data_IF_957833853394
#
_entry.id   IF_957833853394
#
_cell.length_a   1.000
_cell.length_b   1.000
_cell.length_c   1.000
_cell.angle_alpha   90.00
_cell.angle_beta   90.00
_cell.angle_gamma   90.00
#
_symmetry.space_group_name_H-M   'P 1'
#
loop_
_entity.id
_entity.type
_entity.pdbx_description
1 polymer ?
#
# COMPACT_ATOMS: atom_id res chain seq x y z
N UNK A 1 39.17 46.70 -24.64
CA UNK A 1 38.17 47.10 -25.25
C UNK A 1 37.26 45.89 -25.92
N UNK A 2 36.45 46.42 -25.83
CA UNK A 2 35.38 45.21 -26.48
C UNK A 2 34.97 43.85 -25.83
N UNK A 3 33.35 44.10 -25.28
CA UNK A 3 32.90 43.24 -25.17
C UNK A 3 32.46 42.53 -25.93
N UNK A 4 31.82 41.27 -25.94
CA UNK A 4 31.35 40.44 -25.92
C UNK A 4 30.12 39.71 -25.17
N UNK A 5 28.92 40.15 -25.48
CA UNK A 5 27.98 39.14 -25.26
C UNK A 5 27.71 37.97 -25.52
N UNK A 6 27.23 36.75 -25.18
CA UNK A 6 27.08 35.48 -25.32
C UNK A 6 25.35 35.40 -24.77
N UNK A 7 24.22 35.68 -25.83
CA UNK A 7 23.57 35.19 -26.28
C UNK A 7 22.80 34.20 -26.28
N UNK A 8 21.88 33.68 -25.47
CA UNK A 8 21.68 32.23 -25.00
C UNK A 8 20.13 32.44 -25.87
N UNK A 9 20.27 31.49 -26.95
CA UNK A 9 19.01 31.35 -27.71
C UNK A 9 18.06 30.07 -27.26
N UNK A 10 16.94 30.23 -26.40
CA UNK A 10 16.37 29.12 -25.83
C UNK A 10 15.64 28.74 -27.06
N UNK A 11 15.74 27.01 -26.80
CA UNK A 11 14.85 26.88 -28.29
C UNK A 11 13.73 25.97 -27.21
N UNK A 12 12.94 26.92 -27.63
CA UNK A 12 11.81 26.19 -27.06
C UNK A 12 10.86 25.00 -28.27
N UNK A 13 11.34 23.87 -27.81
CA UNK A 13 10.53 22.52 -28.53
C UNK A 13 9.30 22.36 -27.72
N UNK A 14 7.69 22.97 -28.46
CA UNK A 14 6.55 22.35 -28.28
C UNK A 14 6.46 21.25 -28.60
N UNK A 15 6.72 20.06 -27.47
CA UNK A 15 5.91 18.67 -27.60
C UNK A 15 4.94 18.64 -26.98
N UNK A 16 3.77 18.58 -28.08
CA UNK A 16 2.38 18.06 -27.62
C UNK A 16 2.56 17.06 -27.15
N UNK A 17 1.55 17.29 -25.83
CA UNK A 17 1.37 16.03 -24.90
C UNK A 17 0.04 16.28 -25.27
N UNK A 18 -0.59 14.94 -25.53
CA UNK A 18 -1.70 14.27 -26.03
C UNK A 18 -2.62 14.22 -24.51
N UNK A 19 -3.10 15.26 -24.46
CA UNK A 19 -3.79 14.72 -22.77
C UNK A 19 -4.83 13.49 -22.48
N UNK A 20 -3.81 12.78 -21.44
CA UNK A 20 -4.23 11.71 -21.17
C UNK A 20 -5.05 12.06 -19.90
N UNK A 21 -6.70 11.61 -19.70
CA UNK A 21 -7.18 12.22 -18.88
C UNK A 21 -6.53 12.33 -17.65
N UNK A 22 -5.84 12.75 -16.56
CA UNK A 22 -5.71 12.73 -15.09
C UNK A 22 -6.80 11.76 -14.68
N UNK A 23 -6.40 10.24 -13.97
CA UNK A 23 -7.60 9.79 -12.98
C UNK A 23 -8.52 10.90 -12.15
N UNK A 24 -9.56 10.67 -12.01
CA UNK A 24 -10.58 11.39 -10.99
C UNK A 24 -10.40 11.59 -9.70
N UNK A 25 -9.20 11.20 -9.20
CA UNK A 25 -9.53 10.94 -7.44
C UNK A 25 -8.53 11.87 -7.14
N UNK A 26 -7.83 13.19 -7.32
CA UNK A 26 -7.81 14.22 -6.43
C UNK A 26 -8.62 14.80 -6.08
N UNK A 27 -9.70 13.77 -5.34
CA UNK A 27 -10.52 13.68 -4.59
C UNK A 27 -10.35 14.53 -3.21
N UNK A 28 -10.54 15.94 -3.37
CA UNK A 28 -10.99 16.33 -1.56
C UNK A 28 -12.02 16.05 -0.59
N UNK A 29 -10.83 15.18 0.19
CA UNK A 29 -11.55 14.44 1.35
C UNK A 29 -11.96 15.21 2.81
N UNK A 30 -12.89 15.57 2.78
CA UNK A 30 -13.55 16.17 4.25
C UNK A 30 -13.60 15.41 5.48
N UNK A 31 -12.44 15.27 6.07
CA UNK A 31 -12.49 15.26 7.49
C UNK A 31 -12.95 16.16 8.55
N UNK A 32 -14.37 16.02 8.91
CA UNK A 32 -14.61 17.41 10.04
C UNK A 32 -14.60 18.75 9.32
N UNK A 33 -15.00 19.20 8.01
CA UNK A 33 -14.75 20.20 7.95
C UNK A 33 -13.30 20.92 6.99
N UNK A 34 -12.41 20.28 7.83
CA UNK A 34 -10.99 20.91 7.28
C UNK A 34 -10.52 19.74 5.73
N UNK A 35 -10.13 20.34 4.80
CA UNK A 35 -9.21 19.75 4.00
C UNK A 35 -7.22 19.70 4.47
N UNK A 36 -7.24 18.33 4.73
CA UNK A 36 -6.38 18.22 5.05
C UNK A 36 -5.69 16.89 4.11
N UNK A 37 -4.46 17.88 2.85
CA UNK A 37 -3.92 17.64 2.41
C UNK A 37 -2.62 16.89 2.91
N UNK A 38 -3.13 16.00 3.32
CA UNK A 38 -1.91 14.84 3.78
C UNK A 38 -1.23 13.92 2.79
N UNK A 39 -0.29 14.40 2.58
CA UNK A 39 0.40 14.03 1.28
C UNK A 39 1.15 12.10 2.45
N UNK A 40 0.25 11.29 1.72
CA UNK A 40 0.49 9.51 1.87
C UNK A 40 1.86 9.32 0.97
N UNK A 41 2.71 8.36 1.31
CA UNK A 41 3.21 7.74 0.41
C UNK A 41 3.59 6.50 0.59
N UNK A 42 3.71 5.19 0.09
CA UNK A 42 4.15 4.07 0.04
C UNK A 42 6.11 4.16 -0.24
N UNK A 43 6.52 3.86 0.93
CA UNK A 43 7.91 3.69 1.27
C UNK A 43 8.38 2.38 1.25
N UNK A 44 9.59 2.05 0.48
CA UNK A 44 10.23 0.62 1.36
C UNK A 44 10.88 1.30 2.64
N UNK A 45 11.33 0.44 3.59
CA UNK A 45 12.10 0.55 4.69
C UNK A 45 13.55 1.15 4.47
N UNK A 46 13.89 2.25 4.73
CA UNK A 46 14.85 2.60 5.01
C UNK A 46 15.58 2.46 6.80
N UNK A 47 16.50 2.99 7.00
CA UNK A 47 17.31 2.51 8.33
C UNK A 47 16.96 4.18 9.15
N UNK A 48 16.93 4.78 8.08
CA UNK A 48 16.35 6.17 8.52
C UNK A 48 14.80 6.70 9.37
N UNK A 49 13.95 4.94 8.45
CA UNK A 49 12.68 5.61 9.19
C UNK A 49 12.52 4.41 10.33
N UNK A 50 13.50 4.11 10.92
CA UNK A 50 13.84 2.79 12.16
C UNK A 50 12.55 4.04 13.15
N UNK A 51 12.78 5.13 13.48
CA UNK A 51 11.74 5.73 15.01
C UNK A 51 10.38 5.88 14.85
N UNK A 52 10.23 5.75 13.14
CA UNK A 52 8.50 5.55 12.71
C UNK A 52 8.03 4.21 12.53
N UNK A 53 8.67 3.38 12.33
CA UNK A 53 8.52 2.25 12.37
C UNK A 53 8.92 1.25 13.98
N UNK A 54 9.08 1.41 14.81
CA UNK A 54 9.61 1.27 16.02
C UNK A 54 8.22 2.17 17.17
N UNK A 55 7.76 3.39 16.46
CA UNK A 55 6.71 3.95 17.01
C UNK A 55 5.53 3.15 16.60
N UNK A 56 5.05 2.92 15.76
CA UNK A 56 3.94 1.90 14.53
C UNK A 56 3.70 0.78 15.49
N UNK A 57 4.66 -0.06 15.51
CA UNK A 57 4.95 -1.04 16.05
C UNK A 57 4.58 -1.82 17.31
N UNK A 58 5.28 -1.01 18.32
CA UNK A 58 5.11 -0.92 19.89
C UNK A 58 3.89 -0.42 19.74
N UNK A 59 2.83 0.88 19.85
CA UNK A 59 1.75 1.03 19.36
C UNK A 59 0.71 -0.33 19.45
N UNK A 60 1.28 -1.09 18.14
CA UNK A 60 0.53 -2.10 17.71
C UNK A 60 0.43 -3.30 18.13
N UNK A 61 2.26 -3.48 19.08
CA UNK A 61 1.96 -4.91 19.96
C UNK A 61 1.05 -4.53 21.67
N UNK A 62 1.33 -3.18 21.80
CA UNK A 62 0.46 -2.88 22.65
C UNK A 62 -0.67 -2.69 23.36
N UNK A 63 -1.42 -2.98 21.68
CA UNK A 63 -3.29 -2.82 21.69
C UNK A 63 -3.39 -4.50 21.75
N UNK A 64 -2.55 -5.75 21.82
CA UNK A 64 -2.93 -6.83 21.73
C UNK A 64 -3.52 -7.00 20.64
N UNK A 65 -3.77 -6.55 19.76
CA UNK A 65 -4.47 -7.27 18.66
C UNK A 65 -3.42 -8.04 17.68
N UNK A 66 -3.91 -8.25 16.49
CA UNK A 66 -2.85 -8.96 15.64
C UNK A 66 -2.61 -8.12 14.36
N UNK A 67 -1.16 -7.93 14.46
CA UNK A 67 -0.31 -7.40 13.24
C UNK A 67 -0.73 -7.48 12.61
N UNK A 68 -0.83 -6.95 11.21
CA UNK A 68 -0.78 -7.20 10.01
C UNK A 68 -0.37 -5.99 9.22
N UNK A 69 0.09 -6.49 7.72
CA UNK A 69 0.10 -8.05 7.50
C UNK A 69 1.20 -8.59 7.89
N UNK A 70 1.38 -9.99 7.59
CA UNK A 70 1.81 -10.98 8.38
C UNK A 70 3.36 -11.24 8.61
N UNK A 71 3.66 -10.28 7.64
CA UNK A 71 5.29 -10.13 6.69
C UNK A 71 5.84 -9.32 8.10
N UNK A 72 5.24 -8.73 8.79
CA UNK A 72 5.55 -7.50 9.99
C UNK A 72 5.70 -8.37 10.92
N UNK A 73 5.68 -9.40 11.20
CA UNK A 73 5.95 -10.54 12.26
C UNK A 73 6.93 -11.19 12.67
N UNK A 74 7.81 -11.31 11.29
CA UNK A 74 8.47 -12.58 10.79
C UNK A 74 9.67 -12.25 11.64
N UNK A 75 10.52 -11.04 12.40
CA UNK A 75 11.93 -10.93 12.63
C UNK A 75 11.41 -9.78 13.79
N UNK A 76 12.54 -9.33 14.69
CA UNK A 76 12.46 -8.17 15.64
C UNK A 76 13.01 -6.96 14.86
N UNK A 77 11.56 -6.32 14.76
CA UNK A 77 11.46 -4.68 14.11
C UNK A 77 12.97 -4.06 14.99
N UNK A 78 13.14 -4.09 16.20
CA UNK A 78 14.30 -3.30 16.25
C UNK A 78 15.59 -3.95 15.71
N UNK A 79 16.18 -4.67 15.14
CA UNK A 79 17.21 -5.17 14.10
C UNK A 79 16.70 -5.06 13.00
N UNK A 80 16.85 -3.28 13.05
CA UNK A 80 16.91 -3.11 11.08
C UNK A 80 17.80 -4.10 10.56
N UNK A 81 19.16 -4.41 9.87
CA UNK A 81 19.37 -5.46 9.06
C UNK A 81 18.72 -6.87 8.71
N UNK A 82 18.44 -7.43 10.01
CA UNK A 82 17.60 -9.31 10.01
C UNK A 82 16.03 -8.75 9.72
N UNK A 83 15.62 -7.44 9.97
CA UNK A 83 13.87 -7.14 10.00
C UNK A 83 13.98 -6.66 8.29
N UNK A 84 14.63 -5.82 7.70
CA UNK A 84 14.53 -5.45 6.13
C UNK A 84 14.44 -6.86 5.37
N UNK A 85 15.52 -7.54 5.83
CA UNK A 85 15.84 -8.98 5.00
C UNK A 85 14.68 -9.59 5.00
N UNK A 86 13.90 -9.91 6.06
CA UNK A 86 12.84 -11.14 6.64
C UNK A 86 11.24 -9.98 5.98
N UNK A 87 11.57 -8.68 5.28
CA UNK A 87 10.42 -8.36 4.63
C UNK A 87 9.36 -8.78 3.26
N UNK A 88 10.77 -9.50 2.61
CA UNK A 88 10.62 -9.38 1.34
C UNK A 88 10.80 -10.78 1.07
N UNK A 89 10.20 -11.61 -0.20
CA UNK A 89 10.49 -13.46 -0.62
C UNK A 89 10.92 -12.65 -2.07
N UNK A 90 12.02 -12.77 -2.10
CA UNK A 90 13.20 -12.28 -3.79
C UNK A 90 12.90 -13.89 -4.76
N UNK A 91 12.07 -14.30 -4.02
CA UNK A 91 12.51 -15.83 -4.90
C UNK A 91 11.61 -16.82 -4.72
N UNK A 92 10.66 -17.75 -6.01
CA UNK A 92 9.77 -18.79 -5.60
C UNK A 92 10.51 -19.78 -4.86
N UNK A 93 10.05 -20.34 -3.75
CA UNK A 93 10.32 -21.83 -3.52
C UNK A 93 9.10 -22.47 -1.87
N UNK A 94 8.97 -22.90 -1.65
CA UNK A 94 8.55 -23.70 -0.39
C UNK A 94 7.09 -23.06 -0.22
N UNK A 95 6.45 -22.83 -1.32
CA UNK A 95 5.23 -22.55 -1.57
C UNK A 95 4.89 -20.74 -1.57
N UNK A 96 6.25 -20.05 -1.15
CA UNK A 96 6.04 -18.53 -1.29
C UNK A 96 6.51 -18.05 -2.96
N UNK A 97 5.89 -17.36 -2.83
CA UNK A 97 5.83 -16.57 -3.91
C UNK A 97 6.76 -15.28 -3.70
N UNK A 98 7.47 -14.22 -4.47
CA UNK A 98 8.22 -13.16 -4.69
C UNK A 98 6.60 -11.98 -4.09
N UNK A 99 7.51 -11.26 -3.53
CA UNK A 99 6.34 -10.17 -2.57
C UNK A 99 7.34 -8.73 -2.41
N UNK A 100 6.40 -7.84 -2.17
CA UNK A 100 7.23 -6.70 -1.76
C UNK A 100 6.41 -5.82 -0.56
N UNK A 101 7.19 -5.23 0.35
CA UNK A 101 6.50 -4.59 1.32
C UNK A 101 6.74 -3.29 1.07
N UNK A 102 5.84 -2.57 1.18
CA UNK A 102 5.47 -0.65 1.72
C UNK A 102 5.27 -0.34 3.05
N UNK A 103 5.74 0.39 3.54
CA UNK A 103 5.10 1.26 4.53
C UNK A 103 4.48 2.62 4.01
N UNK A 104 3.23 3.10 4.25
CA UNK A 104 2.67 3.84 4.22
C UNK A 104 3.02 5.08 5.69
N UNK A 105 3.64 5.95 4.68
CA UNK A 105 4.19 7.34 5.32
C UNK A 105 3.58 8.66 5.11
N UNK A 106 3.05 8.87 6.38
CA UNK A 106 2.19 10.28 6.70
C UNK A 106 3.26 11.54 6.18
N UNK A 107 3.98 12.17 5.08
CA UNK A 107 4.73 13.36 5.49
C UNK A 107 5.00 14.02 6.05
N UNK A 108 3.84 14.69 6.44
CA UNK A 108 3.41 15.66 7.12
C UNK A 108 3.41 15.69 8.53
N UNK A 109 3.39 14.71 9.41
CA UNK A 109 3.49 14.24 10.30
C UNK A 109 4.45 13.37 10.75
N UNK A 110 5.28 12.53 9.38
CA UNK A 110 6.64 12.23 9.63
C UNK A 110 6.27 10.54 10.51
N UNK A 111 5.08 10.15 10.07
CA UNK A 111 4.72 8.78 10.97
C UNK A 111 4.60 7.20 9.92
N UNK A 112 4.37 6.09 10.34
CA UNK A 112 3.85 5.59 9.82
C UNK A 112 3.01 5.29 10.17
N UNK A 113 1.27 4.94 9.02
CA UNK A 113 0.15 4.63 9.07
C UNK A 113 -0.56 3.43 9.30
N UNK A 114 0.65 2.07 8.25
CA UNK A 114 0.30 1.19 8.37
C UNK A 114 1.23 1.11 6.93
N UNK A 115 0.84 -0.61 6.93
CA UNK A 115 1.83 -1.08 5.75
C UNK A 115 0.87 -1.88 4.99
N UNK A 116 1.82 -1.99 3.63
CA UNK A 116 1.01 -3.33 2.65
C UNK A 116 2.14 -4.26 2.22
N UNK A 117 1.33 -5.83 2.34
CA UNK A 117 2.90 -6.31 1.16
C UNK A 117 1.96 -7.09 0.08
N UNK A 118 2.78 -6.62 -1.05
CA UNK A 118 2.15 -7.43 -2.20
C UNK A 118 2.68 -8.45 -2.83
N UNK A 119 2.02 -9.48 -3.29
CA UNK A 119 2.60 -10.82 -3.78
C UNK A 119 1.97 -10.48 -5.34
N UNK A 120 3.55 -10.88 -6.07
CA UNK A 120 3.76 -10.24 -7.28
C UNK A 120 2.75 -11.07 -8.22
N UNK A 121 2.36 -12.73 -7.85
CA UNK A 121 1.25 -13.24 -8.40
C UNK A 121 0.71 -14.33 -7.41
N UNK A 122 0.06 -15.09 -7.43
CA UNK A 122 -0.77 -15.57 -6.67
C UNK A 122 -0.21 -17.58 -7.50
N UNK A 123 -0.62 -18.08 -5.81
CA UNK A 123 -0.04 -19.81 -6.25
C UNK A 123 -1.85 -19.96 -5.76
N UNK A 124 -2.37 -21.29 -5.44
CA UNK A 124 -3.10 -21.94 -5.14
C UNK A 124 -3.39 -21.73 -3.91
N UNK A 125 -3.21 -21.08 -3.23
CA UNK A 125 -2.87 -20.50 -1.66
C UNK A 125 -3.48 -19.86 -1.57
N UNK A 126 -2.54 -18.41 -1.84
CA UNK A 126 -3.26 -17.70 -2.26
C UNK A 126 -4.18 -16.55 -2.85
N UNK A 127 -4.50 -17.93 -4.16
CA UNK A 127 -5.94 -17.82 -5.27
C UNK A 127 -7.06 -17.91 -4.20
N UNK A 128 -6.98 -19.00 -3.51
CA UNK A 128 -7.85 -19.55 -2.21
C UNK A 128 -7.92 -18.20 -1.25
N UNK A 129 -7.08 -17.96 -0.88
CA UNK A 129 -7.14 -17.06 0.36
C UNK A 129 -5.82 -16.22 0.89
N UNK A 130 -6.03 -15.34 1.27
CA UNK A 130 -4.87 -14.22 0.72
C UNK A 130 -4.42 -13.20 -0.12
N UNK A 131 -5.08 -13.34 -1.25
CA UNK A 131 -4.53 -12.44 -2.62
C UNK A 131 -3.25 -12.02 -2.67
N UNK A 132 -3.50 -10.52 -3.20
CA UNK A 132 -2.10 -10.26 -4.03
C UNK A 132 -1.42 -8.98 -2.72
N UNK A 133 -2.89 -8.53 -2.10
CA UNK A 133 -2.15 -7.45 -0.85
C UNK A 133 -2.68 -8.00 -0.02
N UNK A 134 -2.21 -7.57 1.02
CA UNK A 134 -1.81 -8.10 2.87
C UNK A 134 -1.75 -6.91 3.32
N UNK A 135 -3.14 -6.22 4.52
CA UNK A 135 -2.55 -4.66 4.58
C UNK A 135 -2.66 -4.61 6.14
N UNK A 136 -2.87 -3.33 6.27
CA UNK A 136 -2.96 -2.83 7.96
C UNK A 136 -2.84 -1.72 8.09
N UNK A 137 -3.57 -1.05 9.31
CA UNK A 137 -3.81 0.86 9.81
C UNK A 137 -3.03 0.11 10.95
N UNK A 138 -2.41 0.73 11.91
CA UNK A 138 -2.10 1.12 13.15
C UNK A 138 -3.54 1.60 13.83
N UNK A 139 -3.23 1.28 15.14
CA UNK A 139 -4.68 1.17 15.76
C UNK A 139 -5.59 2.72 15.53
N UNK A 140 -4.58 3.68 16.04
CA UNK A 140 -4.90 4.84 16.52
C UNK A 140 -5.27 5.52 15.23
N UNK A 141 -4.59 4.94 14.00
CA UNK A 141 -5.43 6.09 12.77
C UNK A 141 -6.23 5.31 11.82
N UNK A 142 -6.94 4.22 12.19
CA UNK A 142 -8.14 3.30 11.72
C UNK A 142 -9.34 4.18 11.82
N UNK A 143 -10.28 3.99 11.09
CA UNK A 143 -11.37 4.93 10.90
C UNK A 143 -11.40 5.88 10.45
N UNK A 144 -10.19 6.76 9.66
CA UNK A 144 -9.72 8.44 9.16
C UNK A 144 -9.38 8.13 7.66
N UNK A 145 -10.21 7.61 6.92
CA UNK A 145 -9.88 6.76 5.47
C UNK A 145 -8.43 6.13 5.04
N UNK A 146 -7.23 6.02 5.92
CA UNK A 146 -6.30 6.26 5.49
C UNK A 146 -6.10 4.64 4.88
N UNK A 147 -6.93 3.53 5.39
CA UNK A 147 -6.52 2.38 4.56
C UNK A 147 -6.98 2.52 3.03
N UNK A 148 -8.17 3.20 2.81
CA UNK A 148 -8.79 3.36 1.52
C UNK A 148 -7.69 4.08 0.24
N UNK A 149 -7.13 5.07 1.08
CA UNK A 149 -5.79 5.52 0.46
C UNK A 149 -4.95 5.13 0.29
N UNK A 150 -4.71 4.36 1.70
CA UNK A 150 -2.94 3.16 1.21
C UNK A 150 -3.57 2.10 -0.03
N UNK A 151 -4.23 1.59 0.06
CA UNK A 151 -4.88 0.50 -1.08
C UNK A 151 -4.73 1.15 -2.30
N UNK A 152 -5.15 2.31 -2.62
CA UNK A 152 -5.17 3.04 -3.69
C UNK A 152 -3.82 3.28 -4.33
N UNK A 153 -2.63 3.61 -3.24
CA UNK A 153 -1.36 3.69 -3.53
C UNK A 153 -0.79 2.46 -3.75
N UNK A 154 -1.71 1.17 -3.52
CA UNK A 154 -1.09 -0.06 -3.27
C UNK A 154 -1.19 -0.53 -5.08
N UNK A 155 -2.52 -0.32 -5.56
CA UNK A 155 -2.84 -0.54 -6.57
C UNK A 155 -2.39 0.06 -7.68
N UNK A 156 -1.84 1.36 -7.59
CA UNK A 156 -0.29 1.47 -8.03
C UNK A 156 0.67 0.67 -8.26
N UNK A 157 1.28 0.64 -7.02
CA UNK A 157 2.56 -0.33 -7.04
C UNK A 157 2.36 -1.54 -7.90
N UNK A 158 1.08 -2.30 -7.87
CA UNK A 158 0.71 -3.41 -8.53
C UNK A 158 0.36 -3.20 -10.34
N UNK A 159 0.20 -2.38 -10.59
CA UNK A 159 0.44 -1.57 -12.10
C UNK A 159 1.67 -1.75 -12.50
N UNK A 160 2.70 -0.97 -11.79
CA UNK A 160 4.38 -0.87 -11.72
C UNK A 160 4.54 -2.65 -11.73
N UNK A 161 4.38 -3.44 -11.00
CA UNK A 161 4.55 -5.17 -11.13
C UNK A 161 4.35 -5.13 -12.45
N UNK A 162 2.76 -4.94 -13.07
CA UNK A 162 2.38 -5.64 -14.23
C UNK A 162 1.38 -6.86 -13.80
N UNK A 163 0.96 -6.75 -12.86
CA UNK A 163 -0.09 -6.90 -12.35
C UNK A 163 -1.83 -6.10 -13.14
N UNK A 164 -2.37 -6.65 -13.51
CA UNK A 164 -3.89 -6.18 -14.41
C UNK A 164 -5.14 -6.09 -13.70
N UNK A 165 -5.01 -7.06 -12.73
CA UNK A 165 -5.85 -7.63 -11.88
C UNK A 165 -5.96 -7.77 -10.45
N UNK A 166 -6.08 -7.39 -9.55
CA UNK A 166 -5.94 -7.48 -7.83
C UNK A 166 -7.29 -8.33 -7.63
N UNK A 167 -6.71 -9.71 -6.88
CA UNK A 167 -7.62 -10.37 -5.89
C UNK A 167 -7.25 -9.46 -4.28
N UNK A 168 -8.32 -9.16 -3.57
CA UNK A 168 -8.06 -9.19 -2.26
C UNK A 168 -9.69 -9.63 -1.55
N UNK A 169 -8.86 -10.49 -0.56
CA UNK A 169 -9.78 -11.39 0.09
C UNK A 169 -9.93 -10.94 1.76
N UNK A 170 -10.92 -10.52 2.56
CA UNK A 170 -11.06 -10.26 4.12
C UNK A 170 -12.41 -11.30 4.91
N UNK A 171 -12.18 -11.47 5.61
CA UNK A 171 -13.30 -12.62 6.48
C UNK A 171 -14.38 -11.28 6.36
N UNK A 172 -15.51 -11.71 6.13
CA UNK A 172 -16.83 -11.60 6.50
C UNK A 172 -17.30 -10.26 7.66
N UNK A 173 -16.76 -10.60 8.54
CA UNK A 173 -16.91 -9.69 9.68
C UNK A 173 -16.03 -8.69 9.49
N UNK A 174 -15.27 -8.06 8.83
CA UNK A 174 -14.40 -7.49 8.70
C UNK A 174 -15.03 -6.65 7.84
N UNK A 175 -16.29 -5.63 7.68
CA UNK A 175 -16.77 -5.04 7.29
C UNK A 175 -15.99 -3.71 7.10
N UNK A 176 -14.79 -3.16 7.72
CA UNK A 176 -13.76 -1.91 7.38
C UNK A 176 -13.00 -2.38 6.10
N UNK A 177 -12.54 -3.83 6.33
CA UNK A 177 -12.07 -3.75 4.89
C UNK A 177 -12.58 -3.84 3.19
N UNK A 178 -14.04 -4.87 3.90
CA UNK A 178 -14.52 -4.95 2.51
C UNK A 178 -15.30 -3.32 2.33
N UNK A 179 -15.61 -2.81 2.76
CA UNK A 179 -16.04 -1.21 2.69
C UNK A 179 -14.63 -0.64 1.48
N UNK A 180 -13.13 -0.65 2.08
CA UNK A 180 -12.10 -0.35 1.49
C UNK A 180 -11.80 -1.00 0.08
N UNK A 181 -12.00 -2.47 0.01
CA UNK A 181 -11.86 -3.02 -0.83
C UNK A 181 -12.97 -2.44 -1.99
N UNK A 182 -13.97 -2.14 -1.80
CA UNK A 182 -15.42 -1.63 -2.78
C UNK A 182 -15.16 -0.47 -3.17
N UNK A 183 -14.44 0.96 -2.30
CA UNK A 183 -13.97 2.04 -2.54
C UNK A 183 -12.69 2.10 -3.29
N UNK A 184 -12.62 1.34 -3.69
CA UNK A 184 -10.92 1.00 -4.77
C UNK A 184 -11.38 0.33 -5.83
N UNK A 185 -13.00 -0.15 -6.10
CA UNK A 185 -13.28 -0.69 -7.22
C UNK A 185 -13.61 -2.11 -7.46
N UNK A 186 -13.30 -2.75 -6.01
CA UNK A 186 -13.58 -4.26 -5.74
C UNK A 186 -15.16 -4.67 -6.41
N UNK A 187 -15.05 -5.50 -6.94
CA UNK A 187 -16.54 -6.70 -7.02
C UNK A 187 -15.76 -7.74 -6.58
N UNK A 188 -17.24 -7.93 -5.57
CA UNK A 188 -16.99 -9.56 -5.06
C UNK A 188 -17.53 -10.31 -5.76
N UNK A 189 -15.85 -11.44 -6.05
CA UNK A 189 -16.50 -12.94 -6.93
C UNK A 189 -17.44 -14.05 -6.06
N UNK A 190 -17.24 -14.31 -5.08
CA UNK A 190 -17.83 -14.89 -4.17
C UNK A 190 -17.20 -14.83 -2.55
N UNK A 191 -18.21 -15.75 -1.99
CA UNK A 191 -17.66 -16.30 -0.33
C UNK A 191 -17.47 -17.31 -0.20
N UNK A 192 -16.51 -17.70 0.44
CA UNK A 192 -15.99 -19.00 0.57
C UNK A 192 -15.71 -19.26 2.56
N UNK A 193 -16.13 -20.59 2.50
CA UNK A 193 -15.53 -20.83 4.18
C UNK A 193 -14.26 -22.06 3.96
N UNK A 194 -13.32 -21.37 5.35
CA UNK A 194 -11.92 -21.90 5.33
C UNK A 194 -11.70 -21.42 6.32
N UNK A 195 -11.32 -22.91 7.36
CA UNK A 195 -10.74 -23.16 8.47
C UNK A 195 -11.68 -22.77 9.74
N UNK A 196 -13.08 -22.53 9.28
CA UNK A 196 -14.55 -21.81 10.00
C UNK A 196 -14.79 -20.49 9.82
N UNK A 197 -14.18 -19.71 8.97
CA UNK A 197 -14.36 -18.48 8.44
C UNK A 197 -14.49 -18.50 7.48
N UNK A 198 -15.83 -17.17 7.35
CA UNK A 198 -16.43 -17.14 6.01
C UNK A 198 -15.27 -15.98 5.50
N UNK A 199 -14.81 -16.27 4.15
CA UNK A 199 -13.84 -15.17 3.39
C UNK A 199 -14.77 -14.69 2.25
N UNK A 200 -14.33 -13.28 2.09
CA UNK A 200 -15.09 -12.61 0.95
C UNK A 200 -13.79 -12.27 -0.12
N UNK A 201 -14.18 -13.27 -1.03
CA UNK A 201 -13.20 -12.38 -2.35
C UNK A 201 -13.47 -11.77 -3.32
N UNK A 202 -12.79 -10.57 -3.69
CA UNK A 202 -12.84 -9.39 -4.33
C UNK A 202 -11.41 -9.35 -5.35
N UNK A 203 -12.24 -8.76 -7.00
CA UNK A 203 -11.48 -8.71 -8.11
C UNK A 203 -11.59 -7.00 -7.95
N UNK A 204 -10.55 -6.45 -8.24
CA UNK A 204 -10.26 -5.05 -8.92
C UNK A 204 -9.38 -4.70 -9.96
N UNK A 205 -9.78 -4.46 -11.07
CA UNK A 205 -9.61 -4.13 -12.86
C UNK A 205 -8.51 -3.11 -12.28
N UNK A 206 -7.37 -3.53 -12.67
CA UNK A 206 -6.59 -1.97 -12.75
C UNK A 206 -5.66 -1.58 -13.91
N UNK A 207 -6.23 -2.15 -15.05
CA UNK A 207 -5.31 -1.82 -16.65
C UNK A 207 -5.96 -0.70 -17.09
#
# INVERSE_FOLDING_TARGET
>A
MMLTTCVWLYIMVKINFITAKAPQWEGFWRIRGREVHTMLKLVKLEETYMPQLVDMMDEWSASGEKIVPYVLTKADYHRYQDYVESLEVISEGNGLVPDSTYFCLDDDRDMFLGAVNIRHKLNEKLLLNGGHIGDGIRPSERGKGYGTRMIALALEKCRELGIDRVLMVCDRNNAASARTIVKNGGVMENEIEIDGVMEQRYWIDIR
#
